data_IF_306600664929
#
_entry.id   IF_306600664929
#
_cell.length_a   1.000
_cell.length_b   1.000
_cell.length_c   1.000
_cell.angle_alpha   90.00
_cell.angle_beta   90.00
_cell.angle_gamma   90.00
#
_symmetry.space_group_name_H-M   'P 1'
#
loop_
_entity.id
_entity.type
_entity.pdbx_description
1 polymer ?
#
# COMPACT_ATOMS: atom_id res chain seq x y z
N UNK A 1 35.58 7.27 18.27
CA UNK A 1 34.19 6.17 19.23
C UNK A 1 34.80 4.83 19.02
N UNK A 2 33.96 4.05 19.99
CA UNK A 2 33.88 2.33 19.82
C UNK A 2 33.03 1.50 18.68
N UNK A 3 33.73 0.54 18.14
CA UNK A 3 32.59 -0.56 16.97
C UNK A 3 31.69 -1.13 18.18
N UNK A 4 30.20 -0.83 17.91
CA UNK A 4 29.55 -1.82 18.08
C UNK A 4 29.57 -3.58 18.36
N UNK A 5 30.50 -3.65 17.49
CA UNK A 5 30.49 -5.43 17.13
C UNK A 5 31.83 -6.05 17.84
N UNK A 6 32.41 -5.21 18.00
CA UNK A 6 34.24 -5.48 18.44
C UNK A 6 34.44 -4.74 19.58
N UNK A 7 34.11 -3.83 20.10
CA UNK A 7 34.08 -2.96 21.19
C UNK A 7 35.82 -2.05 21.29
N UNK A 8 36.57 -2.33 19.78
CA UNK A 8 37.83 -1.82 19.13
C UNK A 8 37.36 -0.18 19.25
N UNK A 9 38.58 0.81 19.93
CA UNK A 9 38.16 2.14 19.08
C UNK A 9 38.89 2.55 18.26
N UNK A 10 37.75 3.07 17.16
CA UNK A 10 37.63 3.47 16.08
C UNK A 10 37.99 4.67 15.34
N UNK A 11 38.49 5.32 14.69
CA UNK A 11 38.44 7.15 14.64
C UNK A 11 36.96 7.58 13.88
N UNK A 12 36.60 8.52 14.13
CA UNK A 12 35.69 9.53 13.98
C UNK A 12 34.75 9.79 12.91
N UNK A 13 35.84 9.25 11.58
CA UNK A 13 35.65 9.05 10.15
C UNK A 13 36.05 7.78 9.69
N UNK A 14 35.98 7.03 10.41
CA UNK A 14 36.76 5.65 9.65
C UNK A 14 35.17 5.36 9.21
N UNK A 15 35.31 4.91 7.94
CA UNK A 15 33.89 3.77 7.19
C UNK A 15 34.12 2.53 7.84
N UNK A 16 35.00 2.19 7.98
CA UNK A 16 35.05 0.67 8.41
C UNK A 16 36.40 0.14 9.09
N UNK A 17 35.91 -0.48 10.60
CA UNK A 17 36.41 -0.90 11.33
C UNK A 17 37.23 -1.77 11.10
N UNK A 18 38.60 -1.40 11.45
CA UNK A 18 39.83 -2.02 11.26
C UNK A 18 40.12 -3.08 11.68
N UNK A 19 39.76 -3.23 12.98
CA UNK A 19 39.62 -4.95 13.40
C UNK A 19 39.06 -5.67 13.35
N UNK A 20 37.89 -5.90 13.00
CA UNK A 20 36.53 -6.39 12.46
C UNK A 20 36.10 -6.72 11.28
N UNK A 21 36.40 -5.51 10.57
CA UNK A 21 35.89 -5.54 8.96
C UNK A 21 34.32 -5.04 9.03
N UNK A 22 33.63 -4.78 10.11
CA UNK A 22 32.18 -4.08 10.04
C UNK A 22 32.60 -2.48 9.41
N UNK A 23 31.35 -2.29 9.26
CA UNK A 23 31.16 -1.23 8.58
C UNK A 23 30.47 -0.10 9.11
N UNK A 24 30.89 1.31 9.49
CA UNK A 24 30.49 2.15 10.21
C UNK A 24 29.94 3.40 9.82
N UNK A 25 28.21 3.36 9.67
CA UNK A 25 28.32 4.58 8.97
C UNK A 25 27.77 5.74 9.87
N UNK A 26 28.23 7.10 9.62
CA UNK A 26 28.59 7.81 9.98
C UNK A 26 27.24 8.97 9.83
N UNK A 27 26.65 9.43 11.12
CA UNK A 27 25.06 9.96 11.21
C UNK A 27 25.25 11.05 11.59
N UNK A 28 25.53 11.96 10.19
CA UNK A 28 25.51 13.31 10.20
C UNK A 28 23.60 13.76 10.28
N UNK A 29 23.00 13.98 11.48
CA UNK A 29 22.29 14.50 11.71
C UNK A 29 21.49 15.31 11.18
N UNK A 30 20.34 15.15 10.48
CA UNK A 30 19.35 16.33 10.09
C UNK A 30 18.06 15.32 9.67
N UNK A 31 16.76 15.56 10.55
CA UNK A 31 16.23 14.80 10.94
C UNK A 31 14.81 15.57 10.65
N UNK A 32 13.60 15.52 9.87
CA UNK A 32 12.13 14.91 9.88
C UNK A 32 11.22 13.65 9.68
N UNK A 33 11.39 12.84 10.57
CA UNK A 33 10.07 11.99 10.55
C UNK A 33 10.05 11.57 9.51
N UNK A 34 10.74 9.71 9.05
CA UNK A 34 9.54 8.28 9.00
C UNK A 34 10.25 7.05 9.34
N UNK A 35 9.76 6.33 10.59
CA UNK A 35 10.45 5.43 10.87
C UNK A 35 10.44 4.36 9.57
N UNK A 36 11.28 4.09 9.36
CA UNK A 36 11.55 2.06 9.26
C UNK A 36 12.55 1.96 8.09
N UNK A 37 13.67 2.32 9.25
CA UNK A 37 15.00 2.02 8.11
C UNK A 37 15.26 0.64 8.42
N UNK A 38 15.05 -0.42 7.81
CA UNK A 38 16.14 -2.09 7.51
C UNK A 38 16.43 -1.85 6.12
N UNK A 39 18.16 -1.69 5.81
CA UNK A 39 18.05 -1.94 4.48
C UNK A 39 18.26 -3.44 3.93
N UNK A 40 18.66 -3.39 2.71
CA UNK A 40 19.68 -3.51 2.20
C UNK A 40 20.19 -3.39 0.55
N UNK A 41 21.40 -2.95 0.01
CA UNK A 41 22.05 -2.88 -1.14
C UNK A 41 20.86 -3.28 -2.28
N UNK A 42 21.03 -1.99 -3.19
CA UNK A 42 21.08 -2.38 -4.44
C UNK A 42 21.16 -0.63 -5.64
N UNK A 43 22.43 -0.81 -5.95
CA UNK A 43 22.54 0.45 -6.81
C UNK A 43 21.63 1.07 -7.78
N UNK A 44 22.35 2.23 -7.57
CA UNK A 44 22.09 3.50 -8.89
C UNK A 44 20.87 3.28 -9.38
N UNK A 45 19.25 3.48 -9.15
CA UNK A 45 18.47 3.58 -10.09
C UNK A 45 17.80 3.99 -9.22
N UNK A 46 16.97 5.39 -9.77
CA UNK A 46 15.92 6.22 -8.82
C UNK A 46 14.76 5.01 -8.40
N UNK A 47 14.83 4.85 -7.55
CA UNK A 47 13.68 4.39 -6.84
C UNK A 47 13.21 4.40 -5.27
N UNK A 48 11.72 4.65 -5.02
CA UNK A 48 11.85 5.25 -3.90
C UNK A 48 11.81 4.74 -2.50
N UNK A 49 12.57 4.92 -1.74
CA UNK A 49 12.90 4.36 -0.44
C UNK A 49 11.63 3.70 0.27
N UNK A 50 10.63 4.05 -0.18
CA UNK A 50 9.21 3.33 -0.06
C UNK A 50 8.94 1.63 -0.62
N UNK A 51 8.60 0.90 0.92
CA UNK A 51 8.84 -0.08 0.85
C UNK A 51 7.03 -0.55 -0.24
N UNK A 52 7.08 -1.34 -1.49
CA UNK A 52 6.34 -2.19 -2.45
C UNK A 52 5.59 -3.11 -1.65
N UNK A 53 6.13 -3.51 -0.29
CA UNK A 53 5.46 -4.39 0.60
C UNK A 53 4.19 -3.82 1.62
N UNK A 54 4.76 -3.13 1.63
CA UNK A 54 3.93 -2.21 3.18
C UNK A 54 2.79 -1.34 2.02
N UNK A 55 3.22 -0.94 0.97
CA UNK A 55 2.03 -0.11 0.36
C UNK A 55 0.93 -1.45 -0.48
N UNK A 56 1.35 -2.70 -0.07
CA UNK A 56 0.07 -3.71 -0.90
C UNK A 56 -0.53 -4.03 0.42
N UNK A 57 0.50 -4.21 1.60
CA UNK A 57 -0.88 -4.56 2.75
C UNK A 57 -1.50 -3.32 3.38
N UNK A 58 -1.51 -1.90 2.66
CA UNK A 58 -2.48 -0.64 2.69
C UNK A 58 -3.53 -0.88 1.99
N UNK A 59 -3.33 -1.51 0.72
CA UNK A 59 -4.61 -1.71 -0.28
C UNK A 59 -5.12 -2.27 0.31
N UNK A 60 -4.47 -3.46 0.81
CA UNK A 60 -5.60 -4.83 1.23
C UNK A 60 -6.54 -4.11 2.20
N UNK A 61 -5.60 -3.27 3.30
CA UNK A 61 -6.78 -3.02 4.54
C UNK A 61 -7.20 -1.85 4.84
N UNK A 62 -6.62 -1.05 3.78
CA UNK A 62 -7.40 0.42 3.64
C UNK A 62 -7.30 0.87 2.00
N UNK A 63 -7.62 -0.02 1.26
CA UNK A 63 -7.77 0.29 -0.19
C UNK A 63 -9.23 0.96 -0.45
N UNK A 64 -10.35 0.62 0.00
CA UNK A 64 -11.16 1.06 0.06
C UNK A 64 -11.44 2.89 0.03
N UNK A 65 -10.25 3.22 1.04
CA UNK A 65 -9.79 4.83 1.67
C UNK A 65 -8.99 5.25 0.89
N UNK A 66 -8.46 4.44 0.14
CA UNK A 66 -7.12 5.52 -0.97
C UNK A 66 -5.85 5.96 0.21
N UNK A 67 -5.45 5.04 1.07
CA UNK A 67 -4.63 5.65 1.45
C UNK A 67 -3.21 5.12 1.40
N UNK A 68 -3.07 4.42 0.41
CA UNK A 68 -2.09 3.95 -0.22
C UNK A 68 -1.35 4.63 -1.58
N UNK A 69 -2.67 6.12 -1.98
CA UNK A 69 -1.91 6.86 -2.78
C UNK A 69 -1.24 8.04 -1.90
N UNK A 70 -1.76 8.34 -0.37
CA UNK A 70 -1.34 9.15 0.46
C UNK A 70 0.22 8.64 0.68
N UNK A 71 0.37 6.93 1.11
CA UNK A 71 1.72 6.50 1.22
C UNK A 71 2.71 6.75 0.00
N UNK A 72 2.37 6.57 -1.03
CA UNK A 72 2.97 6.75 -2.34
C UNK A 72 3.54 7.89 -2.35
N UNK A 73 3.00 9.11 -1.85
CA UNK A 73 2.74 10.60 -1.96
C UNK A 73 2.00 11.08 -2.83
N UNK A 74 1.31 10.35 -3.90
CA UNK A 74 0.29 10.89 -4.78
C UNK A 74 -1.59 11.30 -3.76
N UNK A 75 -0.84 12.33 -3.41
CA UNK A 75 -2.13 12.99 -2.79
C UNK A 75 -3.36 13.15 -3.27
N UNK A 76 -3.31 13.73 -4.43
CA UNK A 76 -4.07 14.23 -5.30
C UNK A 76 -5.16 13.15 -5.58
N UNK A 77 -4.25 11.77 -6.47
CA UNK A 77 -5.20 10.66 -6.28
C UNK A 77 -6.19 10.33 -5.25
N UNK A 78 -5.44 10.17 -4.13
CA UNK A 78 -6.03 9.53 -2.71
C UNK A 78 -7.23 10.25 -2.45
N UNK A 79 -7.20 11.78 -2.47
CA UNK A 79 -8.31 12.80 -2.60
C UNK A 79 -9.21 12.73 -3.49
N UNK A 80 -9.17 12.06 -4.72
CA UNK A 80 -9.65 12.11 -5.69
C UNK A 80 -10.64 11.01 -5.74
N UNK A 81 -10.23 9.85 -5.28
CA UNK A 81 -10.81 7.90 -4.93
C UNK A 81 -11.29 8.47 -3.33
N UNK A 82 -11.20 9.36 -2.56
CA UNK A 82 -12.31 9.91 -1.10
C UNK A 82 -13.19 10.42 -2.15
N UNK A 83 -13.02 11.91 -2.12
CA UNK A 83 -14.49 12.32 -2.98
C UNK A 83 -15.35 11.57 -3.44
N UNK A 84 -14.80 10.84 -5.02
CA UNK A 84 -15.66 9.79 -5.70
C UNK A 84 -16.41 9.08 -4.69
N UNK A 85 -15.76 8.33 -3.33
CA UNK A 85 -16.33 7.73 -2.65
C UNK A 85 -17.51 8.58 -1.98
N UNK A 86 -17.34 9.32 -1.22
CA UNK A 86 -17.86 10.11 -0.21
C UNK A 86 -19.43 10.86 -1.28
N UNK A 87 -18.92 10.94 -2.91
CA UNK A 87 -20.25 11.40 -3.48
C UNK A 87 -21.14 9.68 -4.17
N UNK A 88 -20.33 9.06 -4.35
CA UNK A 88 -21.00 7.92 -4.21
C UNK A 88 -21.87 7.16 -3.41
N UNK A 89 -21.45 7.37 -2.06
CA UNK A 89 -22.21 7.28 -0.91
C UNK A 89 -23.08 7.99 -0.73
N UNK A 90 -23.45 9.36 -1.14
CA UNK A 90 -24.50 10.21 -1.49
C UNK A 90 -25.59 10.21 -2.42
N UNK A 91 -24.98 9.67 -3.34
CA UNK A 91 -25.97 9.62 -4.36
C UNK A 91 -26.57 8.13 -4.43
N UNK A 92 -25.85 6.95 -4.44
CA UNK A 92 -26.24 5.81 -4.00
C UNK A 92 -26.16 4.86 -2.86
N UNK A 93 -27.31 4.69 -2.11
CA UNK A 93 -26.67 3.60 -1.10
C UNK A 93 -26.05 2.36 -1.62
N UNK A 94 -25.34 2.34 -2.54
CA UNK A 94 -25.15 0.98 -3.08
C UNK A 94 -23.74 0.82 -3.14
N UNK A 95 -23.09 2.17 -2.70
CA UNK A 95 -21.37 2.63 -2.31
C UNK A 95 -20.63 1.42 -1.80
N UNK A 96 -20.99 0.02 -2.19
CA UNK A 96 -20.53 -0.74 -1.85
C UNK A 96 -19.53 -1.88 -2.88
N UNK A 97 -20.55 -1.58 -4.22
CA UNK A 97 -20.18 -2.23 -5.52
C UNK A 97 -18.92 -1.79 -6.30
N UNK A 98 -19.31 -0.34 -6.56
CA UNK A 98 -18.37 0.58 -7.06
C UNK A 98 -16.86 0.96 -6.68
N UNK A 99 -16.55 0.76 -5.11
CA UNK A 99 -15.34 1.10 -4.44
C UNK A 99 -14.40 0.13 -4.45
N UNK A 100 -14.80 -0.99 -4.88
CA UNK A 100 -13.52 -2.24 -5.22
C UNK A 100 -12.35 -2.29 -6.35
N UNK A 101 -13.19 -1.85 -7.99
CA UNK A 101 -12.49 -2.06 -8.90
C UNK A 101 -11.43 -1.09 -8.84
N UNK A 102 -11.14 0.18 -8.32
CA UNK A 102 -9.98 0.85 -8.24
C UNK A 102 -9.14 -0.12 -7.46
N UNK A 103 -8.88 -0.98 -6.19
CA UNK A 103 -8.30 -1.31 -5.78
C UNK A 103 -7.53 -2.71 -6.47
N UNK A 104 -8.16 -3.41 -7.21
CA UNK A 104 -7.97 -4.11 -8.25
C UNK A 104 -7.08 -3.90 -9.13
N UNK A 105 -6.90 -2.59 -9.63
CA UNK A 105 -6.33 -1.93 -10.72
C UNK A 105 -5.05 -1.34 -9.97
N UNK A 106 -5.20 -0.70 -8.92
CA UNK A 106 -3.94 -0.35 -8.01
C UNK A 106 -2.67 -1.47 -7.40
N UNK A 107 -3.90 -2.75 -7.31
CA UNK A 107 -3.24 -4.10 -7.09
C UNK A 107 -2.03 -4.75 -8.39
N UNK A 108 -2.76 -4.34 -9.22
CA UNK A 108 -2.04 -4.93 -11.12
C UNK A 108 -0.84 -3.71 -10.89
N UNK A 109 -1.24 -2.27 -10.73
CA UNK A 109 0.31 -1.35 -11.25
C UNK A 109 0.99 -1.77 -9.86
N UNK A 110 0.82 -2.31 -9.10
CA UNK A 110 2.07 -2.77 -8.05
C UNK A 110 2.24 -3.57 -8.18
N UNK A 111 1.50 -4.50 -8.61
CA UNK A 111 2.08 -5.98 -9.23
C UNK A 111 3.06 -5.76 -10.07
N UNK A 112 2.73 -5.18 -11.04
CA UNK A 112 3.73 -5.15 -12.67
C UNK A 112 4.50 -3.72 -12.59
N UNK A 113 4.90 -3.49 -11.35
CA UNK A 113 6.02 -2.41 -10.69
C UNK A 113 5.67 -1.14 -11.33
N UNK A 114 4.58 -1.32 -12.52
CA UNK A 114 4.23 0.43 -13.13
C UNK A 114 3.55 1.68 -12.09
N UNK A 115 3.29 1.06 -10.73
CA UNK A 115 2.95 2.20 -9.91
C UNK A 115 4.20 3.25 -9.40
N UNK A 116 3.62 4.17 -10.25
CA UNK A 116 4.86 5.58 -10.00
C UNK A 116 4.32 6.33 -8.48
N UNK A 117 5.42 6.81 -7.82
CA UNK A 117 5.18 7.54 -7.55
C UNK A 117 5.14 9.16 -7.71
N UNK A 118 4.92 10.15 -6.79
CA UNK A 118 4.91 11.66 -6.89
C UNK A 118 6.44 12.00 -7.89
N UNK A 119 7.11 11.73 -8.04
CA UNK A 119 8.82 11.58 -8.45
C UNK A 119 8.78 10.91 -9.66
N UNK A 120 7.57 10.30 -10.07
CA UNK A 120 7.39 8.95 -11.25
C UNK A 120 8.58 8.13 -11.50
N UNK A 121 8.91 7.63 -9.78
CA UNK A 121 9.56 6.55 -9.75
C UNK A 121 8.84 4.97 -9.12
N UNK A 122 9.19 4.34 -9.60
CA UNK A 122 8.52 2.94 -9.14
C UNK A 122 8.74 2.99 -7.67
N UNK A 123 8.02 2.15 -6.94
CA UNK A 123 8.28 1.71 -5.68
C UNK A 123 9.25 0.48 -5.58
N UNK A 124 10.26 0.51 -4.56
CA UNK A 124 11.20 -0.87 -4.22
C UNK A 124 10.63 -1.82 -4.24
N UNK A 125 11.36 -3.20 -4.95
CA UNK A 125 10.88 -4.44 -5.12
C UNK A 125 11.23 -5.01 -4.37
N UNK A 126 10.58 -5.34 -3.21
CA UNK A 126 11.03 -6.36 -2.02
C UNK A 126 10.03 -7.21 -1.90
N UNK A 127 8.83 -7.34 -2.29
CA UNK A 127 8.05 -8.16 -2.49
C UNK A 127 8.49 -9.34 -3.53
N UNK A 128 8.41 -10.80 -2.71
CA UNK A 128 7.88 -11.82 -3.44
C UNK A 128 7.53 -12.07 -4.27
N UNK A 129 7.17 -12.39 -5.72
CA UNK A 129 6.39 -12.23 -6.53
C UNK A 129 5.14 -13.46 -6.42
N UNK A 130 5.43 -14.47 -5.61
CA UNK A 130 4.46 -15.17 -4.76
C UNK A 130 3.53 -14.97 -4.20
N UNK A 131 4.27 -13.78 -3.34
CA UNK A 131 3.83 -12.57 -2.38
C UNK A 131 2.52 -11.99 -3.30
N UNK A 132 3.11 -11.11 -3.92
CA UNK A 132 2.33 -10.59 -5.06
C UNK A 132 0.98 -11.32 -5.39
N UNK A 133 0.80 -12.25 -6.10
CA UNK A 133 -0.24 -12.74 -6.66
C UNK A 133 -0.84 -13.83 -5.99
N UNK A 134 -0.62 -13.88 -4.21
CA UNK A 134 -1.18 -14.75 -3.48
C UNK A 134 -2.26 -13.21 -3.06
N UNK A 135 -1.79 -12.04 -2.76
CA UNK A 135 -2.32 -10.92 -2.03
C UNK A 135 -3.56 -10.67 -3.11
N UNK A 136 -2.75 -10.54 -4.28
CA UNK A 136 -3.50 -9.78 -5.59
C UNK A 136 -5.16 -11.17 -5.71
N UNK A 137 -5.05 -12.56 -5.65
CA UNK A 137 -6.20 -13.58 -5.65
C UNK A 137 -6.80 -13.50 -4.43
N UNK A 138 -6.18 -12.92 -3.28
CA UNK A 138 -7.12 -12.53 -1.62
C UNK A 138 -7.54 -11.22 -2.14
N UNK A 139 -7.55 -10.21 -2.97
CA UNK A 139 -7.93 -8.76 -3.28
C UNK A 139 -9.79 -9.15 -4.19
N UNK A 140 -8.78 -10.05 -4.90
CA UNK A 140 -9.98 -10.10 -6.14
C UNK A 140 -11.17 -11.51 -5.42
N UNK A 141 -10.83 -12.41 -4.50
CA UNK A 141 -11.98 -13.12 -3.78
C UNK A 141 -12.41 -12.33 -2.67
N UNK A 142 -12.04 -11.40 -2.36
CA UNK A 142 -12.75 -10.72 -1.35
C UNK A 142 -13.74 -9.56 -1.97
N UNK A 143 -13.63 -9.57 -3.34
CA UNK A 143 -14.34 -8.27 -3.90
C UNK A 143 -15.51 -8.89 -4.46
N UNK A 144 -15.34 -10.31 -5.00
CA UNK A 144 -16.63 -11.64 -5.40
C UNK A 144 -17.23 -11.71 -4.39
N UNK A 145 -16.49 -11.98 -3.27
CA UNK A 145 -17.70 -12.41 -2.10
C UNK A 145 -18.57 -11.38 -1.31
N UNK A 146 -17.72 -9.99 -1.79
CA UNK A 146 -18.50 -8.84 -1.26
C UNK A 146 -19.54 -8.23 -1.90
N UNK A 147 -19.41 -8.38 -3.44
CA UNK A 147 -20.08 -8.52 -4.61
C UNK A 147 -21.51 -9.05 -4.38
N UNK A 148 -20.98 -10.91 -4.25
CA UNK A 148 -22.44 -11.46 -4.12
C UNK A 148 -23.24 -11.56 -3.24
N UNK A 149 -22.55 -10.74 -1.82
CA UNK A 149 -23.49 -10.83 -0.40
C UNK A 149 -24.37 -9.25 -1.09
N UNK A 150 -23.51 -8.38 -1.59
CA UNK A 150 -24.57 -7.26 -2.15
C UNK A 150 -25.82 -7.55 -2.59
N UNK A 151 -25.42 -8.48 -3.88
CA UNK A 151 -26.49 -8.92 -4.75
C UNK A 151 -27.62 -10.16 -4.10
N UNK A 152 -27.06 -10.60 -3.12
CA UNK A 152 -28.26 -11.21 -2.09
C UNK A 152 -29.06 -10.49 -1.38
N UNK A 153 -28.08 -9.39 -0.89
CA UNK A 153 -29.03 -8.26 -0.27
C UNK A 153 -30.26 -7.81 -1.14
N UNK A 154 -29.73 -7.44 -2.45
CA UNK A 154 -30.57 -6.78 -3.50
C UNK A 154 -31.55 -7.63 -3.88
N UNK A 155 -32.01 -9.27 -3.73
CA UNK A 155 -32.65 -10.19 -4.44
C UNK A 155 -33.67 -9.66 -3.25
N UNK A 156 -33.29 -10.60 -1.68
CA UNK A 156 -34.25 -10.26 -0.62
C UNK A 156 -34.89 -8.81 -0.18
N UNK A 157 -34.10 -7.84 -0.80
CA UNK A 157 -34.96 -6.53 -0.84
C UNK A 157 -35.90 -6.40 -1.40
N UNK A 158 -35.75 -6.96 -2.69
CA UNK A 158 -36.19 -6.92 -3.92
C UNK A 158 -37.69 -7.71 -3.89
N UNK A 159 -37.43 -8.71 -2.99
CA UNK A 159 -38.54 -9.33 -2.41
C UNK A 159 -39.78 -8.58 -1.91
N UNK A 160 -39.07 -7.25 -0.88
CA UNK A 160 -39.88 -6.73 0.01
C UNK A 160 -40.93 -5.49 -0.67
N UNK A 161 -39.50 -5.45 -1.89
CA UNK A 161 -40.54 -3.89 -2.85
C UNK A 161 -41.67 -4.84 -3.61
N UNK A 162 -41.88 -5.86 -3.84
CA UNK A 162 -42.55 -6.47 -4.29
C UNK A 162 -43.82 -7.13 -2.96
N UNK A 163 -43.34 -7.14 -2.13
CA UNK A 163 -44.23 -7.42 -0.79
C UNK A 163 -44.84 -5.95 -0.44
N UNK A 164 -44.32 -4.96 -0.56
CA UNK A 164 -45.28 -3.48 -0.18
C UNK A 164 -46.50 -3.43 -1.41
N UNK A 165 -45.85 -3.59 -2.68
CA UNK A 165 -47.30 -3.23 -3.68
C UNK A 165 -48.08 -4.22 -3.68
N UNK A 166 -48.42 -5.41 -3.14
CA UNK A 166 -49.29 -6.33 -2.87
C UNK A 166 -49.58 -6.08 -1.32
N UNK A 167 -50.61 -4.95 -1.18
CA UNK A 167 -51.64 -5.38 0.12
C UNK A 167 -52.40 -6.14 -0.33
N UNK A 168 -52.10 -7.12 0.44
CA UNK A 168 -53.14 -8.50 1.15
C UNK A 168 -52.12 -9.14 2.13
#
# INVERSE_FOLDING_TARGET
MFCSKCDAPVQDDAAFCTSCGNSLKQTTSDAVASPNSLGDELTNTETSLKEQKTAMWLCFWCGAIGVHDFYAGNVAKGIAKAALYVFSMLVFDFGLLGLNAWVIVDSYELKSGTYADKWGKALYPNASEVFKQRLFIFTCAFFIVSSLFAIACMIDDGAFFVWHDYGL
#
